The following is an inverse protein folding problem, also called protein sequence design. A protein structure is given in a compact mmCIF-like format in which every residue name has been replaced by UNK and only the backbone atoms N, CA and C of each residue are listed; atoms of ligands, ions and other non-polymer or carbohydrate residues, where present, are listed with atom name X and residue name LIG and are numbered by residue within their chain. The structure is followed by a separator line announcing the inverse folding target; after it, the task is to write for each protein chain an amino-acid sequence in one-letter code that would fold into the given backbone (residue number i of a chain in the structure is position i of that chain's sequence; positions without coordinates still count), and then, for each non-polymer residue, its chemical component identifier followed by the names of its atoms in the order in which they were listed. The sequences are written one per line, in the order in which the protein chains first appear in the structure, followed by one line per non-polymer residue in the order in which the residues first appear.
data_IF_793829661994
#
_entry.id   IF_793829661994
#
_cell.length_a   1.000
_cell.length_b   1.000
_cell.length_c   1.000
_cell.angle_alpha   90.00
_cell.angle_beta   90.00
_cell.angle_gamma   90.00
#
_symmetry.space_group_name_H-M   'P 1'
#
loop_
_entity.id
_entity.type
_entity.pdbx_description
1 polymer ?
#
# COMPACT_ATOMS: atom_id res chain seq x y z
N UNK A 1 10.21 0.66 -27.96
CA UNK A 1 10.48 0.96 -26.38
C UNK A 1 11.63 -0.08 -25.98
N UNK A 2 12.72 0.22 -25.72
CA UNK A 2 13.96 -0.52 -25.36
C UNK A 2 13.95 -1.39 -24.11
N UNK A 3 14.52 -2.42 -24.12
CA UNK A 3 14.83 -3.37 -22.82
C UNK A 3 15.52 -2.45 -21.75
N UNK A 4 14.61 -2.13 -20.29
CA UNK A 4 15.31 -1.48 -19.49
C UNK A 4 16.54 -1.96 -18.98
N UNK A 5 17.81 -1.10 -18.88
CA UNK A 5 18.51 -1.41 -18.49
C UNK A 5 19.67 -1.49 -16.69
N UNK A 6 18.33 -0.88 -16.00
CA UNK A 6 18.09 -1.31 -14.61
C UNK A 6 16.70 -1.48 -14.05
N UNK A 7 16.24 -2.50 -14.36
CA UNK A 7 14.69 -2.90 -14.33
C UNK A 7 14.45 -2.05 -13.36
N UNK A 8 14.89 -2.36 -11.60
CA UNK A 8 14.39 -1.82 -10.50
C UNK A 8 14.67 -0.25 -10.04
N UNK A 9 15.16 0.34 -11.08
CA UNK A 9 15.49 1.99 -10.95
C UNK A 9 14.50 2.61 -11.82
N UNK A 10 14.33 2.34 -13.47
CA UNK A 10 13.60 2.32 -14.60
C UNK A 10 12.22 2.10 -14.57
N UNK A 11 11.67 1.18 -14.05
CA UNK A 11 10.49 0.28 -13.80
C UNK A 11 9.27 1.34 -13.29
N UNK A 12 9.73 1.93 -11.51
CA UNK A 12 8.69 2.91 -11.40
C UNK A 12 8.97 4.15 -11.84
N UNK A 13 9.54 4.69 -12.42
CA UNK A 13 9.63 5.99 -13.51
C UNK A 13 8.82 5.55 -14.46
N UNK A 14 8.97 4.63 -15.15
CA UNK A 14 7.73 3.93 -16.38
C UNK A 14 6.53 4.05 -15.95
N UNK A 15 6.34 3.29 -14.92
CA UNK A 15 4.77 3.28 -14.07
C UNK A 15 4.63 4.74 -13.92
N UNK A 16 5.43 5.31 -13.14
CA UNK A 16 4.85 7.05 -13.33
C UNK A 16 4.16 7.37 -14.72
N UNK A 17 5.05 7.66 -16.13
CA UNK A 17 4.85 8.11 -16.52
C UNK A 17 2.99 7.06 -17.32
N UNK A 18 2.93 5.67 -17.15
CA UNK A 18 2.02 5.14 -17.44
C UNK A 18 0.72 5.79 -17.14
N UNK A 19 1.02 6.07 -15.66
CA UNK A 19 0.14 6.50 -14.31
C UNK A 19 -0.35 7.49 -15.20
N UNK A 20 0.11 8.64 -15.59
CA UNK A 20 0.11 10.15 -15.76
C UNK A 20 -0.66 10.45 -17.18
N UNK A 21 -0.13 9.10 -17.80
CA UNK A 21 -0.91 9.00 -19.28
C UNK A 21 -2.77 8.39 -18.93
N UNK A 22 -2.73 7.87 -18.36
CA UNK A 22 -3.99 6.95 -18.06
C UNK A 22 -5.32 7.45 -16.80
N UNK A 23 -4.38 8.00 -16.15
CA UNK A 23 -5.59 8.25 -15.05
C UNK A 23 -6.71 9.26 -15.49
N UNK A 24 -6.46 10.30 -16.34
CA UNK A 24 -7.50 11.36 -17.09
C UNK A 24 -8.52 10.41 -17.60
N UNK A 25 -8.36 9.00 -18.16
CA UNK A 25 -9.37 8.12 -18.65
C UNK A 25 -9.58 7.52 -17.60
N UNK A 26 -9.30 6.95 -16.82
CA UNK A 26 -9.55 6.32 -15.72
C UNK A 26 -10.77 7.11 -15.02
N UNK A 27 -10.63 8.41 -14.57
CA UNK A 27 -11.54 9.27 -13.78
C UNK A 27 -12.60 8.93 -14.50
N UNK A 28 -12.30 9.97 -16.11
CA UNK A 28 -13.20 9.56 -16.83
C UNK A 28 -14.62 8.63 -16.74
N UNK A 29 -13.87 7.36 -16.70
CA UNK A 29 -14.55 6.04 -16.39
C UNK A 29 -15.38 5.71 -15.10
N UNK A 30 -14.65 6.71 -14.50
CA UNK A 30 -15.27 6.05 -12.72
C UNK A 30 -14.05 5.24 -12.53
N UNK A 31 -13.32 4.40 -12.90
CA UNK A 31 -12.56 3.55 -12.61
C UNK A 31 -11.07 3.89 -11.60
N UNK A 32 -11.54 5.03 -11.26
CA UNK A 32 -9.80 5.59 -10.16
C UNK A 32 -9.32 4.15 -9.73
N UNK A 33 -10.02 3.81 -8.32
CA UNK A 33 -9.67 2.79 -7.45
C UNK A 33 -8.91 1.49 -7.95
N UNK A 34 -10.28 1.45 -8.99
CA UNK A 34 -9.39 -0.19 -10.17
C UNK A 34 -7.83 0.33 -10.40
N UNK A 35 -8.22 0.94 -11.24
CA UNK A 35 -6.46 1.59 -12.26
C UNK A 35 -5.63 2.06 -10.61
N UNK A 36 -5.78 2.64 -9.69
CA UNK A 36 -4.77 2.58 -8.66
C UNK A 36 -4.37 1.24 -8.09
N UNK A 37 -5.24 0.32 -7.83
CA UNK A 37 -5.12 -0.87 -7.63
C UNK A 37 -3.78 -1.41 -8.97
N UNK A 38 -4.43 -1.54 -9.86
CA UNK A 38 -3.62 -2.40 -10.83
C UNK A 38 -1.59 -1.63 -10.46
N UNK A 39 -1.73 -0.22 -10.91
CA UNK A 39 -0.80 0.37 -10.58
C UNK A 39 0.09 -0.30 -9.09
N UNK A 40 -0.61 0.10 -8.19
CA UNK A 40 -0.08 -0.54 -6.83
C UNK A 40 0.50 -1.51 -6.99
N UNK A 41 -0.07 -3.00 -7.51
CA UNK A 41 0.31 -4.63 -7.77
C UNK A 41 1.50 -4.26 -8.46
N UNK A 42 1.80 -3.10 -9.12
CA UNK A 42 3.02 -2.89 -10.22
C UNK A 42 4.38 -2.87 -9.37
N UNK A 43 3.96 -1.47 -8.86
CA UNK A 43 4.99 -0.56 -8.10
C UNK A 43 5.16 -0.70 -6.43
N UNK A 44 4.52 -0.96 -6.02
CA UNK A 44 4.42 -1.37 -4.80
C UNK A 44 5.27 -3.22 -4.91
N UNK A 45 4.46 -4.34 -5.09
CA UNK A 45 5.42 -5.80 -5.15
C UNK A 45 6.69 -5.84 -5.62
N UNK A 46 7.19 -5.21 -6.98
CA UNK A 46 8.24 -5.39 -7.55
C UNK A 46 9.34 -5.04 -6.78
N UNK A 47 9.44 -3.60 -6.39
CA UNK A 47 10.38 -3.02 -5.76
C UNK A 47 10.77 -3.90 -4.44
N UNK A 48 9.49 -3.63 -3.97
CA UNK A 48 9.55 -4.52 -2.33
C UNK A 48 10.17 -5.81 -2.27
N UNK A 49 9.94 -6.46 -3.09
CA UNK A 49 10.92 -7.82 -3.49
C UNK A 49 11.79 -8.10 -3.79
N UNK A 50 12.22 -7.14 -4.96
CA UNK A 50 13.76 -7.21 -5.57
C UNK A 50 14.38 -6.49 -4.03
N UNK A 51 13.77 -5.49 -3.05
CA UNK A 51 14.65 -4.84 -2.10
C UNK A 51 15.12 -6.17 -0.98
N UNK A 52 14.48 -7.09 -0.86
CA UNK A 52 14.84 -8.05 -0.05
C UNK A 52 15.92 -8.73 -0.54
N UNK A 53 16.91 -9.04 0.01
CA UNK A 53 19.05 -9.58 0.19
C UNK A 53 18.89 -10.99 -0.14
N UNK A 54 17.47 -11.71 -0.35
CA UNK A 54 17.25 -12.85 -0.52
C UNK A 54 16.87 -13.33 -2.01
N UNK A 55 16.55 -12.35 -2.33
CA UNK A 55 15.91 -12.44 -4.08
C UNK A 55 17.35 -13.27 -4.91
N UNK A 56 16.18 -13.91 -6.13
CA UNK A 56 17.56 -14.94 -6.61
C UNK A 56 17.71 -13.71 -8.08
N UNK A 57 17.26 -12.77 -8.07
CA UNK A 57 17.91 -11.45 -8.78
C UNK A 57 18.73 -10.19 -8.48
N UNK A 58 18.45 -10.50 -7.28
CA UNK A 58 19.27 -9.12 -5.97
C UNK A 58 20.61 -9.11 -7.21
N UNK A 59 21.19 -7.94 -7.13
CA UNK A 59 22.70 -7.34 -7.56
C UNK A 59 23.06 -6.54 -6.40
N UNK A 60 24.78 -6.49 -6.78
CA UNK A 60 25.39 -5.82 -5.68
C UNK A 60 24.53 -4.01 -5.63
N UNK A 61 24.10 -3.84 -6.58
CA UNK A 61 23.71 -2.50 -7.10
C UNK A 61 22.29 -2.56 -6.57
N UNK A 62 21.53 -3.47 -6.22
CA UNK A 62 20.52 -2.82 -5.31
C UNK A 62 20.65 -3.06 -4.03
N UNK A 63 21.59 -3.20 -3.39
CA UNK A 63 22.48 -3.13 -1.80
C UNK A 63 21.49 -1.59 -1.18
N UNK A 64 21.73 -0.66 -1.63
CA UNK A 64 21.37 0.56 -1.61
C UNK A 64 19.46 0.81 -1.39
N UNK A 65 18.56 0.10 -2.13
CA UNK A 65 17.73 0.15 -2.23
C UNK A 65 17.09 -0.93 -0.93
N UNK A 66 17.82 -2.21 -1.06
CA UNK A 66 17.57 -2.53 0.40
C UNK A 66 17.95 -1.84 1.62
N UNK A 67 18.93 -1.20 1.91
CA UNK A 67 19.19 -0.40 3.33
C UNK A 67 18.24 0.88 2.97
N UNK A 68 17.29 1.54 2.08
CA UNK A 68 16.41 2.12 2.19
C UNK A 68 15.37 1.47 2.47
N UNK A 69 15.04 0.48 1.97
CA UNK A 69 13.92 -0.04 2.68
C UNK A 69 13.85 -0.64 4.10
N UNK A 70 15.34 -1.40 4.25
CA UNK A 70 15.24 -1.95 5.72
C UNK A 70 15.13 -0.36 6.56
N UNK A 71 15.62 0.51 6.17
CA UNK A 71 15.51 1.95 7.31
C UNK A 71 13.96 2.21 7.22
N UNK A 72 13.13 2.57 6.39
CA UNK A 72 12.00 2.52 5.82
C UNK A 72 11.24 1.69 6.96
N UNK A 73 11.35 0.51 7.05
CA UNK A 73 10.61 -0.68 7.74
C UNK A 73 10.32 -0.03 9.13
N UNK A 74 11.32 0.72 9.66
CA UNK A 74 11.49 0.96 11.01
C UNK A 74 11.08 2.47 11.51
N UNK A 75 10.25 2.95 10.51
CA UNK A 75 9.33 4.64 10.47
C UNK A 75 8.31 4.61 10.67
N UNK A 76 7.88 4.74 11.38
CA UNK A 76 6.07 5.59 11.68
C UNK A 76 5.37 5.73 10.05
N UNK A 77 4.69 5.32 9.55
CA UNK A 77 4.24 5.11 8.39
C UNK A 77 3.44 6.99 8.24
N UNK A 78 2.96 7.28 8.98
CA UNK A 78 2.58 8.95 8.95
C UNK A 78 3.90 10.02 9.09
N UNK A 79 5.27 9.41 8.84
CA UNK A 79 6.33 10.45 9.31
C UNK A 79 7.26 9.64 8.03
N UNK A 80 6.58 8.57 7.24
CA UNK A 80 7.40 7.40 6.22
C UNK A 80 7.83 8.84 5.38
N UNK A 81 9.29 9.03 4.95
CA UNK A 81 10.10 9.86 3.96
C UNK A 81 9.34 9.67 2.83
N UNK A 82 9.03 9.06 2.04
CA UNK A 82 7.72 9.07 0.71
C UNK A 82 6.68 10.37 0.83
N UNK A 83 6.34 10.66 2.19
CA UNK A 83 5.17 11.57 2.21
C UNK A 83 5.48 12.78 1.96
N UNK A 84 6.89 13.70 1.95
CA UNK A 84 7.65 14.59 1.20
C UNK A 84 6.99 15.51 2.27
N UNK A 85 6.88 15.28 3.94
CA UNK A 85 6.80 15.95 4.95
C UNK A 85 4.61 16.43 4.90
N UNK A 86 4.12 15.91 3.86
CA UNK A 86 2.72 15.87 4.25
C UNK A 86 2.06 14.85 5.36
N UNK A 87 1.17 14.89 5.26
CA UNK A 87 0.58 13.73 6.10
C UNK A 87 -0.66 12.68 5.34
N UNK A 88 -0.52 11.23 5.74
CA UNK A 88 -1.83 10.68 5.06
C UNK A 88 -3.38 10.68 5.54
N UNK A 89 -3.57 11.90 4.89
CA UNK A 89 -5.06 12.39 5.00
C UNK A 89 -5.97 11.43 4.33
N UNK A 90 -7.38 10.75 5.13
CA UNK A 90 -7.98 9.78 4.78
C UNK A 90 -7.64 8.45 4.74
N UNK A 91 -6.63 8.22 5.55
CA UNK A 91 -5.93 6.67 5.89
C UNK A 91 -6.71 6.22 7.04
N UNK A 92 -6.62 5.06 7.48
CA UNK A 92 -7.08 4.83 8.63
C UNK A 92 -6.41 3.28 8.98
N UNK A 93 -6.34 2.83 10.09
CA UNK A 93 -5.69 1.45 10.25
C UNK A 93 -6.54 1.21 11.64
N UNK A 94 -7.31 -0.10 11.39
CA UNK A 94 -8.03 -0.76 12.44
C UNK A 94 -8.13 -2.44 12.64
N UNK A 95 -8.74 -3.39 13.44
CA UNK A 95 -8.58 -4.63 13.58
C UNK A 95 -10.17 -4.86 13.05
N UNK A 96 -10.50 -5.98 12.45
CA UNK A 96 -11.49 -6.84 11.89
C UNK A 96 -11.64 -7.96 13.43
N UNK A 97 -12.12 -8.30 14.36
CA UNK A 97 -12.25 -9.35 15.22
C UNK A 97 -13.58 -10.51 15.03
N UNK A 98 -14.76 -10.41 13.72
CA UNK A 98 -15.09 -10.88 13.50
C UNK A 98 -15.50 -10.78 12.06
N UNK A 99 -16.54 -11.63 11.20
CA UNK A 99 -16.72 -11.81 10.33
C UNK A 99 -16.28 -10.71 9.12
N UNK A 100 -15.40 -11.25 8.46
CA UNK A 100 -14.47 -10.25 7.31
C UNK A 100 -15.26 -10.49 6.47
N UNK A 101 -15.77 -11.15 5.90
CA UNK A 101 -16.93 -11.72 4.71
C UNK A 101 -17.93 -10.40 4.68
N UNK A 102 -18.23 -9.64 5.78
CA UNK A 102 -19.53 -8.72 5.95
C UNK A 102 -19.00 -7.55 6.21
N UNK A 103 -18.82 -6.52 5.06
CA UNK A 103 -18.24 -5.21 5.91
C UNK A 103 -19.14 -4.52 6.53
N UNK A 104 -20.79 -5.06 6.24
CA UNK A 104 -21.67 -3.97 7.08
C UNK A 104 -21.26 -4.62 8.75
N UNK A 105 -21.33 -5.28 8.28
CA UNK A 105 -21.11 -6.17 9.96
C UNK A 105 -19.65 -6.42 10.69
N UNK A 106 -18.89 -5.69 9.99
CA UNK A 106 -17.40 -5.45 10.89
C UNK A 106 -17.41 -4.92 12.18
N UNK A 107 -16.58 -5.61 13.17
CA UNK A 107 -16.55 -5.24 14.67
C UNK A 107 -15.03 -4.81 15.14
N UNK A 108 -14.45 -4.13 15.17
CA UNK A 108 -13.34 -3.66 15.62
C UNK A 108 -12.84 -4.22 17.47
N UNK A 109 -11.78 -3.84 17.41
CA UNK A 109 -11.51 -4.59 18.99
C UNK A 109 -11.91 -3.91 20.00
N UNK A 110 -12.52 -2.21 19.88
CA UNK A 110 -13.45 -1.48 20.46
C UNK A 110 -14.81 -2.09 20.81
N UNK A 111 -15.04 -3.21 20.18
CA UNK A 111 -16.84 -3.44 19.77
C UNK A 111 -17.40 -2.52 18.84
N UNK A 112 -16.48 -1.47 17.81
CA UNK A 112 -17.59 -0.91 17.13
C UNK A 112 -17.02 -1.10 15.68
N UNK A 113 -18.08 -0.31 14.72
CA UNK A 113 -17.82 -0.92 13.34
C UNK A 113 -16.09 0.05 13.11
N UNK A 114 -15.40 0.12 12.02
CA UNK A 114 -14.05 1.23 11.67
C UNK A 114 -14.59 2.18 11.11
N UNK A 115 -15.63 2.21 10.72
CA UNK A 115 -16.31 3.66 10.09
C UNK A 115 -16.71 4.70 11.39
N UNK A 116 -17.30 4.12 12.23
CA UNK A 116 -18.15 4.57 13.49
C UNK A 116 -17.26 5.83 14.09
N UNK A 117 -17.95 6.75 14.32
CA UNK A 117 -17.40 8.19 15.12
C UNK A 117 -16.87 7.64 16.49
N UNK A 118 -15.66 7.88 16.26
CA UNK A 118 -14.30 7.62 17.85
C UNK A 118 -14.34 5.59 17.82
N UNK A 119 -14.74 5.32 16.81
CA UNK A 119 -14.00 4.32 16.47
C UNK A 119 -12.12 4.33 16.22
N UNK A 120 -11.48 3.15 16.87
CA UNK A 120 -10.13 3.03 17.22
C UNK A 120 -9.24 3.32 15.54
N UNK A 121 -8.52 4.48 15.69
CA UNK A 121 -7.69 4.22 14.64
C UNK A 121 -6.24 4.20 14.85
N UNK A 122 -5.42 3.40 14.91
CA UNK A 122 -4.67 2.94 15.10
C UNK A 122 -3.19 3.49 14.13
N UNK A 123 -2.99 4.21 12.89
CA UNK A 123 -2.18 4.40 12.06
C UNK A 123 -1.01 4.94 12.33
N UNK A 124 -0.99 6.23 13.06
CA UNK A 124 -0.26 7.02 13.79
C UNK A 124 1.14 6.06 14.06
N UNK A 125 0.52 4.21 15.25
CA UNK A 125 1.59 3.83 15.66
C UNK A 125 2.13 2.77 15.05
N UNK A 126 1.76 2.90 13.49
CA UNK A 126 2.19 1.61 12.34
C UNK A 126 3.15 2.04 11.88
N UNK A 127 4.42 1.13 12.45
CA UNK A 127 5.56 1.05 11.02
C UNK A 127 5.39 1.58 9.74
N UNK A 128 6.08 1.76 9.11
CA UNK A 128 6.09 1.99 7.11
C UNK A 128 5.68 0.16 7.10
N UNK A 129 6.74 -0.56 7.36
CA UNK A 129 6.58 -2.50 7.13
C UNK A 129 5.46 -2.93 7.84
N UNK A 130 4.80 -2.35 8.39
CA UNK A 130 3.54 -3.28 8.43
C UNK A 130 2.86 -2.75 8.09
N UNK A 131 2.15 -1.41 7.84
CA UNK A 131 1.39 -0.86 6.85
C UNK A 131 1.47 -1.22 5.31
N UNK A 132 2.83 -1.57 4.66
CA UNK A 132 2.85 -1.99 3.90
C UNK A 132 2.88 -3.29 3.73
N UNK A 133 2.75 -4.31 4.43
CA UNK A 133 3.04 -5.35 4.65
C UNK A 133 1.07 -5.73 4.34
N UNK A 134 0.58 -5.42 4.54
CA UNK A 134 -0.39 -5.32 4.99
C UNK A 134 -1.42 -5.36 3.75
N UNK A 135 -0.77 -4.20 2.54
CA UNK A 135 -1.32 -3.91 1.51
C UNK A 135 -0.70 -4.67 0.23
N UNK A 136 0.31 -5.10 0.88
CA UNK A 136 1.12 -5.97 -0.51
C UNK A 136 0.55 -7.33 0.09
N UNK A 137 0.07 -8.15 1.10
CA UNK A 137 -0.76 -8.91 0.91
C UNK A 137 -2.28 -9.33 0.32
N UNK A 138 -2.99 -7.68 0.64
CA UNK A 138 -4.19 -7.75 -0.24
C UNK A 138 -4.11 -7.84 -1.57
N UNK A 139 -2.77 -7.11 -2.18
CA UNK A 139 -2.78 -6.64 -3.79
C UNK A 139 -2.52 -8.46 -3.86
N UNK A 140 -1.78 -9.01 -3.56
CA UNK A 140 -1.50 -10.14 -4.08
C UNK A 140 -2.28 -11.59 -3.73
N UNK A 141 -3.28 -11.06 -2.92
CA UNK A 141 -4.22 -12.20 -2.75
C UNK A 141 -5.55 -11.74 -2.80
N UNK A 142 -5.77 -10.74 -3.13
CA UNK A 142 -7.43 -10.32 -3.45
C UNK A 142 -7.78 -10.02 -2.40
N UNK A 143 -7.16 -9.57 -1.47
CA UNK A 143 -8.54 -9.63 -0.14
C UNK A 143 -8.40 -8.09 -0.05
N UNK A 144 -9.22 -6.90 -1.17
CA UNK A 144 -9.61 -6.09 -1.26
C UNK A 144 -11.09 -5.60 -1.51
N UNK A 145 -11.60 -4.64 -0.53
CA UNK A 145 -13.40 -4.15 -0.56
C UNK A 145 -13.09 -3.07 -0.95
N UNK A 146 -13.77 -3.06 -1.81
CA UNK A 146 -14.59 -2.01 -2.64
C UNK A 146 -16.05 -0.80 -1.45
N UNK A 147 -16.02 -0.01 -0.99
CA UNK A 147 -17.00 0.67 0.06
C UNK A 147 -17.04 2.33 -0.56
N UNK A 148 -18.22 2.04 -0.15
CA UNK A 148 -19.28 3.78 -0.73
C UNK A 148 -18.72 4.84 0.76
N UNK A 149 -18.86 5.69 0.76
CA UNK A 149 -18.50 7.23 1.69
C UNK A 149 -18.93 6.25 3.17
N UNK A 150 -20.32 5.45 3.05
CA UNK A 150 -20.59 5.38 4.62
C UNK A 150 -19.68 4.09 5.06
N UNK A 151 -18.95 3.51 4.12
CA UNK A 151 -17.90 2.28 4.67
C UNK A 151 -18.60 1.14 4.30
N UNK A 152 -19.87 0.28 3.00
CA UNK A 152 -20.17 -0.52 2.80
C UNK A 152 -20.01 -0.97 1.69
N UNK A 153 -20.04 -2.22 1.22
CA UNK A 153 -19.85 -2.74 -0.11
C UNK A 153 -21.64 -2.89 -0.72
N UNK A 154 -21.58 -2.34 -1.70
CA UNK A 154 -22.94 -1.73 -2.29
C UNK A 154 -22.63 -2.18 -3.79
N UNK A 155 -23.27 -2.86 -4.31
CA UNK A 155 -23.38 -2.89 -6.32
C UNK A 155 -23.55 -1.61 -6.44
N UNK A 156 -23.27 -0.85 -7.57
CA UNK A 156 -23.48 0.30 -7.48
C UNK A 156 -23.01 1.75 -7.59
N UNK A 157 -23.38 1.70 -6.00
CA UNK A 157 -22.80 2.67 -5.15
C UNK A 157 -21.22 3.60 -5.86
N UNK A 158 -20.37 4.79 -6.05
CA UNK A 158 -19.76 5.06 -6.10
C UNK A 158 -18.74 4.76 -5.13
N UNK A 159 -17.88 4.43 -5.60
CA UNK A 159 -16.46 3.58 -4.64
C UNK A 159 -15.91 5.06 -3.77
N UNK A 160 -15.20 5.15 -2.68
CA UNK A 160 -14.85 6.02 -2.38
C UNK A 160 -13.37 5.63 -1.29
N UNK A 161 -13.62 4.27 -0.66
CA UNK A 161 -12.64 3.90 -0.09
C UNK A 161 -12.23 2.32 -0.38
N UNK A 162 -11.09 2.39 -0.66
CA UNK A 162 -10.41 0.91 -0.49
C UNK A 162 -10.02 0.33 0.96
N UNK A 163 -10.05 -0.87 0.94
CA UNK A 163 -10.29 -1.33 2.33
C UNK A 163 -9.38 -2.70 1.70
N UNK A 164 -8.15 -2.90 2.50
CA UNK A 164 -7.21 -3.62 2.43
C UNK A 164 -7.10 -4.44 3.70
N UNK A 165 -7.07 -5.98 3.17
CA UNK A 165 -7.19 -7.06 4.47
C UNK A 165 -6.05 -7.86 4.80
N UNK A 166 -5.10 -8.25 5.54
CA UNK A 166 -4.74 -9.01 5.84
C UNK A 166 -4.60 -9.83 7.23
N UNK A 167 -4.62 -11.09 7.44
CA UNK A 167 -5.19 -11.87 8.54
C UNK A 167 -3.47 -11.73 9.51
N UNK A 168 -3.91 -11.55 10.64
CA UNK A 168 -2.98 -11.80 12.10
C UNK A 168 -2.55 -12.46 12.04
N UNK A 169 -1.36 -13.11 12.55
CA UNK A 169 -0.76 -14.46 13.13
C UNK A 169 0.36 -13.74 14.00
N UNK A 170 -0.55 -13.88 15.36
CA UNK A 170 0.29 -13.29 16.49
C UNK A 170 0.99 -14.89 17.64
N UNK A 171 1.56 -15.97 16.96
CA UNK A 171 1.69 -17.16 17.70
C UNK A 171 0.69 -18.13 17.33
N UNK A 172 0.85 -19.70 17.91
CA UNK A 172 0.03 -20.45 18.14
C UNK A 172 -1.01 -20.43 18.69
N UNK A 173 -1.23 -19.22 19.82
CA UNK A 173 -2.46 -19.58 21.02
C UNK A 173 -3.59 -18.48 19.91
N UNK A 174 -2.95 -17.03 19.12
CA UNK A 174 -3.88 -16.58 18.70
C UNK A 174 -4.75 -17.36 17.15
N UNK A 175 -3.92 -18.10 16.44
CA UNK A 175 -3.95 -18.96 15.10
C UNK A 175 -4.74 -19.96 15.64
N UNK A 176 -4.90 -20.17 16.88
CA UNK A 176 -6.66 -21.30 17.34
C UNK A 176 -7.85 -20.59 17.71
N UNK A 177 -7.34 -18.94 18.06
CA UNK A 177 -9.01 -18.12 18.15
C UNK A 177 -8.74 -17.14 16.59
N UNK A 178 -7.92 -17.64 15.70
CA UNK A 178 -8.75 -17.62 14.45
C UNK A 178 -9.23 -16.09 13.62
N UNK A 179 -9.82 -15.17 14.22
CA UNK A 179 -10.82 -14.56 13.80
C UNK A 179 -10.48 -12.58 13.86
N UNK A 180 -8.72 -12.42 14.18
CA UNK A 180 -8.77 -10.67 13.75
C UNK A 180 -7.73 -10.66 11.91
N UNK A 181 -7.96 -9.66 11.24
CA UNK A 181 -7.32 -9.37 9.99
C UNK A 181 -7.41 -8.12 10.75
N UNK A 182 -5.61 -7.18 10.13
CA UNK A 182 -5.54 -5.74 10.09
C UNK A 182 -6.37 -5.28 9.01
N UNK A 183 -6.91 -4.71 8.78
CA UNK A 183 -7.60 -3.05 7.67
C UNK A 183 -6.68 -2.23 7.81
N UNK A 184 -6.45 -1.96 6.69
CA UNK A 184 -6.18 -0.64 6.20
C UNK A 184 -6.99 -0.08 5.43
N UNK A 185 -7.61 1.13 5.99
CA UNK A 185 -8.28 1.66 4.84
C UNK A 185 -7.95 3.26 4.48
N UNK A 186 -8.28 3.41 3.24
CA UNK A 186 -7.66 4.66 2.14
C UNK A 186 -8.70 4.89 1.14
N UNK A 187 -9.38 6.74 0.95
CA UNK A 187 -10.19 6.79 -0.07
C UNK A 187 -9.31 6.79 -1.54
N UNK A 188 -9.78 6.75 -2.47
CA UNK A 188 -9.43 6.34 -3.58
C UNK A 188 -7.90 6.95 -4.08
N UNK A 189 -8.50 8.81 -4.01
CA UNK A 189 -7.33 9.73 -4.44
C UNK A 189 -6.51 9.60 -3.43
N UNK A 190 -6.53 9.27 -2.48
CA UNK A 190 -5.53 9.36 -1.31
C UNK A 190 -4.39 7.85 -1.55
N UNK A 191 -5.03 7.21 -1.34
CA UNK A 191 -4.35 5.93 -2.29
C UNK A 191 -3.67 5.92 -3.38
N UNK A 192 -4.19 6.82 -4.76
CA UNK A 192 -3.67 7.20 -5.77
C UNK A 192 -2.59 8.24 -5.30
N UNK A 193 -2.69 9.13 -4.69
CA UNK A 193 -1.82 10.16 -4.01
C UNK A 193 -0.57 9.71 -3.80
N UNK A 194 -0.67 8.22 -2.71
CA UNK A 194 0.07 7.86 -1.76
C UNK A 194 1.06 6.53 -3.00
N UNK A 195 0.18 6.05 -3.94
CA UNK A 195 1.19 5.32 -5.41
C UNK A 195 2.35 6.31 -5.93
N UNK A 196 1.67 7.46 -6.25
CA UNK A 196 2.47 8.59 -7.12
C UNK A 196 3.40 8.74 -5.93
N UNK A 197 3.66 9.18 -4.85
CA UNK A 197 4.59 9.92 -4.03
C UNK A 197 5.65 8.21 -3.89
N UNK A 198 4.99 7.15 -3.38
CA UNK A 198 6.08 6.20 -2.89
C UNK A 198 6.74 5.73 -4.85
N UNK A 199 6.32 5.87 -6.02
CA UNK A 199 7.24 5.67 -7.22
C UNK A 199 8.05 6.61 -7.37
N UNK A 200 7.68 8.16 -6.88
CA UNK A 200 8.60 9.03 -6.80
C UNK A 200 9.99 8.75 -5.92
N UNK A 201 9.83 8.62 -4.36
CA UNK A 201 10.39 8.32 -3.53
C UNK A 201 11.73 7.13 -3.99
N UNK A 202 10.41 5.98 -4.59
CA UNK A 202 11.83 4.85 -5.07
C UNK A 202 12.86 5.34 -6.28
N UNK A 203 12.19 6.26 -7.49
CA UNK A 203 12.95 6.44 -8.47
C UNK A 203 14.10 7.24 -8.25
N UNK A 204 13.95 8.52 -7.54
CA UNK A 204 15.05 9.51 -6.76
C UNK A 204 16.05 8.87 -6.74
N UNK A 205 15.71 7.61 -5.41
CA UNK A 205 16.89 7.10 -5.08
C UNK A 205 17.74 6.47 -5.82
N UNK A 206 16.82 5.67 -6.72
CA UNK A 206 17.40 4.80 -7.77
C UNK A 206 18.29 5.70 -8.87
N UNK A 207 17.74 6.67 -9.18
CA UNK A 207 18.87 7.78 -9.91
C UNK A 207 19.92 8.37 -9.38
N UNK A 208 19.95 8.92 -7.82
CA UNK A 208 20.84 9.35 -7.28
C UNK A 208 22.19 8.08 -7.19
N UNK A 209 22.42 6.68 -7.50
CA UNK A 209 23.18 5.83 -7.88
C UNK A 209 23.73 6.26 -9.39
N UNK A 210 23.40 6.71 -10.24
CA UNK A 210 23.89 6.37 -11.56
C UNK A 210 24.81 7.71 -11.63
N UNK A 211 25.04 8.70 -10.56
CA UNK A 211 25.63 9.74 -10.47
C UNK A 211 27.33 9.14 -10.25
N UNK A 212 26.41 8.45 -8.90
CA UNK A 212 27.99 7.99 -8.21
C UNK A 212 28.79 7.04 -9.11
N UNK A 213 28.33 5.92 -10.21
CA UNK A 213 29.22 5.04 -11.08
C UNK A 213 29.84 5.76 -12.13
N UNK A 214 29.21 6.96 -12.06
CA UNK A 214 30.05 8.05 -13.38
C UNK A 214 31.44 8.73 -13.04
N UNK A 215 31.21 9.29 -11.42
CA UNK A 215 32.58 9.29 -10.92
C UNK A 215 33.87 8.73 -10.31
#
# INVERSE_FOLDING_TARGET
MGIPHRLAAEYPTRCLQLLAAAEPQARERNLVGSFALLVAASVLTIPFERARAKHFLHRERDDRMTVMISELNKVMFVDAPFWNGAKPVGWRQSHIVQNFDAPDDWVGRDGKHPFANGAQDFLSDKTAASVLRVLRNALSHGNIVYLNEAGQEREGDPLHYLAFLSRYEEGEEQQERSETYRLIVATEDEFLRFIRLWAEWIAQKAIDDKAMVAA
#
